data_IF_496451506979
#
_entry.id   IF_496451506979
#
_cell.length_a   1.000
_cell.length_b   1.000
_cell.length_c   1.000
_cell.angle_alpha   90.00
_cell.angle_beta   90.00
_cell.angle_gamma   90.00
#
_symmetry.space_group_name_H-M   'P 1'
#
loop_
_entity.id
_entity.type
_entity.pdbx_description
1 polymer ?
#
# COMPACT_ATOMS: atom_id res chain seq x y z
N UNK A 1 -1.05 0.23 3.33
CA UNK A 1 -0.64 1.70 2.84
C UNK A 1 -0.22 2.47 3.67
N UNK A 2 -0.49 2.34 5.26
CA UNK A 2 0.23 3.49 5.82
C UNK A 2 1.64 3.06 6.49
N UNK A 3 1.95 1.74 6.34
CA UNK A 3 3.30 1.47 6.90
C UNK A 3 4.06 1.39 5.63
N UNK A 4 3.19 0.90 3.83
CA UNK A 4 4.49 1.69 2.80
C UNK A 4 4.75 3.40 2.78
N UNK A 5 3.96 3.97 3.15
CA UNK A 5 4.12 5.69 3.34
C UNK A 5 5.18 5.86 4.03
N UNK A 6 4.70 5.54 5.48
CA UNK A 6 5.64 5.39 6.28
C UNK A 6 7.50 5.22 6.45
N UNK A 7 7.11 4.07 5.76
CA UNK A 7 8.98 3.52 5.35
C UNK A 7 9.59 4.11 4.08
N UNK A 8 8.50 4.62 3.21
CA UNK A 8 9.22 5.17 2.31
C UNK A 8 9.46 6.50 2.64
N UNK A 9 8.89 7.19 3.59
CA UNK A 9 9.32 8.81 3.99
C UNK A 9 10.58 8.55 5.28
N UNK A 10 9.77 7.71 5.84
CA UNK A 10 11.51 7.28 6.13
C UNK A 10 12.15 8.32 7.37
N UNK A 11 11.52 8.98 8.61
CA UNK A 11 11.69 11.18 8.55
C UNK A 11 12.99 10.79 10.06
N UNK A 12 14.03 9.86 10.33
CA UNK A 12 14.73 9.42 11.45
C UNK A 12 15.56 10.89 11.04
N UNK A 13 16.30 10.78 9.66
CA UNK A 13 17.66 12.06 9.95
C UNK A 13 16.53 13.57 10.11
N UNK A 14 15.87 13.31 9.69
CA UNK A 14 15.09 15.01 10.13
C UNK A 14 14.37 14.98 11.33
N UNK A 15 14.52 14.03 12.17
CA UNK A 15 13.64 13.70 13.73
C UNK A 15 14.79 14.43 14.55
N UNK A 16 14.96 15.15 15.41
CA UNK A 16 15.65 16.13 16.47
C UNK A 16 15.00 15.88 17.78
N UNK A 17 15.13 15.30 18.37
CA UNK A 17 14.64 15.13 20.08
C UNK A 17 13.28 14.66 19.82
N UNK A 18 12.74 13.65 19.19
CA UNK A 18 11.67 13.50 18.18
C UNK A 18 10.54 14.02 17.88
N UNK A 19 11.34 15.84 17.25
CA UNK A 19 10.15 16.76 16.29
C UNK A 19 10.95 16.65 15.26
N UNK A 20 10.22 16.71 14.07
CA UNK A 20 9.89 16.53 12.93
C UNK A 20 10.23 17.85 12.65
N UNK A 21 11.27 18.63 11.88
CA UNK A 21 12.18 19.94 11.78
C UNK A 21 11.22 19.83 10.40
N UNK A 22 11.77 19.15 9.79
CA UNK A 22 11.30 19.32 8.09
C UNK A 22 10.30 18.08 7.45
N UNK A 23 9.57 18.01 7.09
CA UNK A 23 8.83 17.29 6.08
C UNK A 23 9.76 16.87 4.62
N UNK A 24 9.71 15.66 4.37
CA UNK A 24 9.61 15.26 2.96
C UNK A 24 8.56 14.99 1.88
N UNK A 25 9.01 15.65 0.74
CA UNK A 25 7.93 15.32 -0.58
C UNK A 25 7.97 14.47 -1.14
N UNK A 26 10.07 13.42 -1.27
CA UNK A 26 9.85 12.67 -2.24
C UNK A 26 10.57 11.49 -0.59
N UNK A 27 10.71 10.06 -1.01
CA UNK A 27 11.60 9.00 -0.01
C UNK A 27 12.49 9.56 0.23
N UNK A 28 13.71 10.19 -0.39
CA UNK A 28 14.79 10.94 0.26
C UNK A 28 14.95 12.62 0.53
N UNK A 29 15.96 12.89 0.79
CA UNK A 29 16.39 14.18 1.58
C UNK A 29 16.27 15.38 0.81
N UNK A 30 15.46 16.39 0.76
CA UNK A 30 15.31 17.61 -0.22
C UNK A 30 14.16 17.63 -1.23
N UNK A 31 13.82 18.43 -1.29
CA UNK A 31 12.70 18.64 -2.70
C UNK A 31 12.56 18.52 -3.84
N UNK A 32 13.92 18.03 -4.24
CA UNK A 32 13.76 17.97 -5.92
C UNK A 32 14.21 16.28 -6.25
N UNK A 33 14.04 16.19 -7.30
CA UNK A 33 14.38 15.10 -7.52
C UNK A 33 15.77 14.78 -8.46
N UNK A 34 16.63 15.73 -8.09
CA UNK A 34 18.05 15.99 -8.17
C UNK A 34 18.92 16.13 -7.46
N UNK A 35 20.32 15.34 -7.28
CA UNK A 35 20.86 15.25 -5.93
C UNK A 35 22.22 17.21 -6.48
N UNK A 36 22.42 17.09 -4.89
CA UNK A 36 22.97 18.30 -4.98
C UNK A 36 24.85 17.54 -4.18
N UNK A 37 24.42 16.41 -4.25
CA UNK A 37 26.20 15.69 -3.91
C UNK A 37 27.09 16.27 -5.44
N UNK A 38 28.27 16.60 -4.64
CA UNK A 38 29.57 17.12 -5.50
C UNK A 38 29.46 15.99 -6.53
N UNK A 39 29.86 14.98 -6.22
CA UNK A 39 30.37 13.55 -7.38
C UNK A 39 29.17 13.30 -7.75
N UNK A 40 27.86 13.60 -7.53
CA UNK A 40 26.83 13.76 -8.53
C UNK A 40 25.94 14.89 -9.49
N UNK A 41 26.54 15.09 -8.98
CA UNK A 41 25.74 16.64 -9.09
C UNK A 41 24.31 17.23 -10.11
N UNK A 42 23.60 17.25 -9.98
CA UNK A 42 21.92 17.43 -10.75
C UNK A 42 22.20 16.51 -11.50
N UNK A 43 22.39 15.11 -11.57
CA UNK A 43 21.95 13.65 -11.32
C UNK A 43 20.56 13.44 -11.15
N UNK A 44 19.77 12.38 -11.23
CA UNK A 44 18.33 12.25 -10.77
C UNK A 44 19.04 11.20 -9.69
N UNK A 45 18.04 11.29 -8.71
CA UNK A 45 17.92 9.90 -7.80
C UNK A 45 16.90 9.09 -7.78
N UNK A 46 16.09 8.68 -9.04
CA UNK A 46 15.27 8.13 -9.24
C UNK A 46 14.87 7.46 -10.42
N UNK A 47 14.58 6.58 -10.97
CA UNK A 47 13.80 6.02 -12.26
C UNK A 47 12.77 6.48 -12.01
N UNK A 48 12.13 7.42 -13.74
CA UNK A 48 11.16 7.87 -13.16
C UNK A 48 10.98 8.90 -14.69
N UNK A 49 9.64 8.91 -15.37
CA UNK A 49 9.72 9.88 -16.55
C UNK A 49 9.33 11.24 -16.58
N UNK A 50 10.46 11.60 -17.39
CA UNK A 50 10.90 13.32 -17.08
C UNK A 50 10.17 14.11 -17.58
N UNK A 51 9.24 14.00 -18.99
CA UNK A 51 8.38 14.17 -19.90
C UNK A 51 7.47 13.84 -20.47
N UNK A 52 6.86 14.51 -21.65
CA UNK A 52 5.76 13.50 -22.68
C UNK A 52 7.09 12.92 -23.31
N UNK A 53 7.35 12.00 -23.61
CA UNK A 53 8.24 11.02 -24.49
C UNK A 53 9.69 10.75 -24.06
N UNK A 54 9.62 11.79 -22.91
CA UNK A 54 11.02 11.45 -22.52
C UNK A 54 11.51 10.32 -20.99
N UNK A 55 11.99 9.44 -21.63
CA UNK A 55 12.31 8.57 -20.81
C UNK A 55 13.86 8.33 -20.45
N UNK A 56 14.61 8.98 -21.15
CA UNK A 56 15.99 8.36 -21.61
C UNK A 56 16.55 10.17 -21.54
N UNK A 57 16.31 11.44 -21.68
CA UNK A 57 17.04 12.64 -21.84
C UNK A 57 17.59 12.69 -23.23
N UNK A 58 18.97 13.44 -23.24
CA UNK A 58 19.74 13.39 -24.17
C UNK A 58 20.47 11.93 -24.62
N UNK A 59 20.92 11.77 -25.99
CA UNK A 59 21.41 11.33 -26.15
C UNK A 59 22.87 10.94 -25.92
N UNK A 60 23.55 9.68 -25.58
CA UNK A 60 24.83 9.62 -25.24
C UNK A 60 24.71 9.82 -23.29
N UNK A 61 23.60 9.95 -22.91
CA UNK A 61 23.88 10.54 -20.63
C UNK A 61 22.79 10.34 -20.54
N UNK A 62 22.28 9.15 -20.10
CA UNK A 62 21.01 8.72 -18.90
C UNK A 62 21.19 9.21 -17.81
N UNK A 63 20.66 10.40 -17.86
CA UNK A 63 20.64 10.95 -16.61
C UNK A 63 20.05 10.53 -15.10
N UNK A 64 19.30 9.16 -15.14
CA UNK A 64 18.92 8.26 -14.17
C UNK A 64 19.23 7.01 -14.50
N UNK A 65 19.93 6.65 -15.81
CA UNK A 65 20.90 5.84 -15.55
C UNK A 65 19.73 4.16 -16.32
N UNK A 66 18.16 4.16 -16.57
CA UNK A 66 17.52 3.61 -17.61
C UNK A 66 16.37 3.93 -18.04
N UNK A 67 15.72 3.62 -18.91
CA UNK A 67 14.78 3.82 -19.61
C UNK A 67 13.12 2.95 -18.99
N UNK A 68 13.82 1.86 -18.72
CA UNK A 68 12.72 0.59 -18.25
C UNK A 68 13.35 0.64 -16.80
N UNK A 69 12.72 -0.46 -15.73
CA UNK A 69 13.07 -0.66 -14.43
C UNK A 69 14.52 -1.06 -14.20
N UNK A 70 15.45 -0.23 -13.49
CA UNK A 70 16.51 -0.30 -13.21
C UNK A 70 16.87 -1.42 -12.20
N UNK A 71 18.06 -2.17 -11.82
CA UNK A 71 18.17 -2.97 -10.86
C UNK A 71 17.55 -2.55 -9.63
N UNK A 72 17.16 -3.55 -8.86
CA UNK A 72 16.55 -3.00 -7.51
C UNK A 72 17.86 -2.85 -6.62
N UNK A 73 17.83 -1.90 -5.87
CA UNK A 73 18.91 -1.34 -5.07
C UNK A 73 19.86 -0.27 -5.48
N UNK A 74 19.64 0.29 -6.92
CA UNK A 74 20.28 1.25 -7.25
C UNK A 74 19.54 2.53 -7.05
N UNK A 75 20.40 3.98 -7.12
CA UNK A 75 20.27 5.17 -6.39
C UNK A 75 20.72 5.04 -4.76
N UNK A 76 20.13 6.20 -4.09
CA UNK A 76 20.06 6.35 -3.00
C UNK A 76 19.16 5.33 -1.61
N UNK A 77 19.20 4.82 -0.69
CA UNK A 77 18.15 4.11 0.24
C UNK A 77 17.81 5.71 0.85
N UNK A 78 16.63 4.90 1.16
CA UNK A 78 15.89 6.33 2.21
C UNK A 78 16.52 6.15 4.04
N UNK A 79 16.74 6.64 4.85
CA UNK A 79 16.81 6.31 6.29
C UNK A 79 16.29 4.60 6.93
N UNK A 80 15.55 4.41 6.20
CA UNK A 80 14.94 2.37 6.31
C UNK A 80 16.33 2.20 5.83
N UNK A 81 17.05 2.63 4.82
CA UNK A 81 18.07 1.82 3.91
C UNK A 81 17.15 0.90 2.77
N UNK A 82 15.92 1.76 2.43
CA UNK A 82 15.17 0.88 1.68
C UNK A 82 15.35 1.71 0.41
N UNK A 83 15.73 1.08 -0.38
CA UNK A 83 15.75 1.70 -1.97
C UNK A 83 14.53 1.46 -3.02
N UNK A 84 14.79 2.09 -4.16
CA UNK A 84 13.46 2.31 -5.22
C UNK A 84 12.64 2.82 -4.12
N UNK A 85 12.21 2.96 -3.45
CA UNK A 85 10.31 3.59 -3.10
C UNK A 85 10.06 4.63 -3.61
N UNK A 86 10.62 5.33 -4.95
CA UNK A 86 9.67 6.11 -5.40
C UNK A 86 10.78 5.83 -6.60
N UNK A 87 9.78 5.64 -7.46
CA UNK A 87 10.20 5.61 -9.14
C UNK A 87 10.43 4.18 -9.19
N UNK A 88 11.29 3.81 -10.52
CA UNK A 88 11.32 2.17 -10.44
C UNK A 88 9.97 1.53 -10.99
N UNK A 89 9.53 0.99 -9.97
CA UNK A 89 8.10 0.03 -10.41
C UNK A 89 7.23 0.60 -8.79
N UNK A 90 5.97 1.17 -9.55
CA UNK A 90 5.12 1.38 -8.46
C UNK A 90 5.03 -0.05 -7.65
N UNK A 91 4.61 -0.11 -6.30
CA UNK A 91 4.99 -1.63 -5.61
C UNK A 91 3.08 -1.38 -5.02
N UNK A 92 2.22 -2.83 -4.92
CA UNK A 92 1.17 -3.22 -4.92
C UNK A 92 1.04 -2.85 -3.22
N UNK A 93 0.09 -2.40 -2.37
CA UNK A 93 -0.33 -2.87 -0.61
C UNK A 93 -1.56 -3.40 -1.00
N UNK A 94 -1.57 -4.09 0.47
CA UNK A 94 -2.76 -4.95 0.81
C UNK A 94 -4.39 -4.23 0.42
N UNK A 95 -4.06 -2.82 1.10
CA UNK A 95 -5.30 -2.15 1.04
C UNK A 95 -6.17 -2.00 -0.11
N UNK A 96 -7.21 -1.89 0.26
CA UNK A 96 -8.36 -1.58 -0.97
C UNK A 96 -8.85 -0.57 -0.96
N UNK A 97 -8.44 0.51 -2.10
CA UNK A 97 -8.53 1.57 -2.16
C UNK A 97 -10.01 2.10 -1.96
N UNK A 98 -10.24 3.19 -1.03
CA UNK A 98 -11.68 4.09 -0.91
C UNK A 98 -10.82 5.46 -1.11
N UNK A 99 -11.77 6.52 -1.57
CA UNK A 99 -11.67 7.82 -2.20
C UNK A 99 -11.25 8.70 -0.81
N UNK A 100 -12.49 8.19 0.31
CA UNK A 100 -12.35 8.79 1.62
C UNK A 100 -11.86 8.36 2.81
N UNK A 101 -10.61 7.25 2.22
CA UNK A 101 -10.22 6.47 3.44
C UNK A 101 -9.47 7.15 4.64
N UNK A 102 -8.65 8.65 4.15
CA UNK A 102 -8.21 9.67 5.08
C UNK A 102 -8.97 9.81 5.84
N UNK A 103 -10.48 10.12 5.96
CA UNK A 103 -11.98 10.55 6.50
C UNK A 103 -12.15 9.18 7.81
N UNK A 104 -11.85 8.24 7.50
CA UNK A 104 -12.56 7.32 7.61
C UNK A 104 -11.46 5.90 8.78
N UNK A 105 -10.18 6.52 8.87
CA UNK A 105 -8.53 5.66 9.61
C UNK A 105 -9.03 5.32 11.04
N UNK A 106 -8.62 4.24 10.91
CA UNK A 106 -7.67 3.72 12.66
C UNK A 106 -7.00 4.48 12.77
N UNK A 107 -7.10 4.93 14.43
CA UNK A 107 -5.85 5.72 14.50
C UNK A 107 -4.37 4.93 14.79
N UNK A 108 -4.53 3.48 14.97
CA UNK A 108 -3.30 2.59 15.22
C UNK A 108 -3.05 1.49 14.03
N UNK A 109 -2.29 1.31 12.64
CA UNK A 109 -2.29 0.53 11.94
C UNK A 109 -3.54 0.42 11.31
N UNK A 110 -3.85 1.54 10.82
CA UNK A 110 -4.76 2.08 9.82
C UNK A 110 -4.82 1.00 8.35
N UNK A 111 -5.44 0.30 8.30
CA UNK A 111 -5.60 -0.52 7.18
C UNK A 111 -7.30 -1.06 6.79
N UNK A 112 -6.96 -1.09 5.26
CA UNK A 112 -8.61 -1.53 4.71
C UNK A 112 -8.62 -2.46 3.72
N UNK A 113 -9.51 -3.40 4.23
CA UNK A 113 -9.47 -4.78 3.56
C UNK A 113 -9.59 -6.34 4.20
N UNK A 114 -9.70 -5.64 5.56
CA UNK A 114 -10.24 -6.78 6.80
C UNK A 114 -11.07 -7.99 6.46
N UNK A 115 -10.29 -8.86 6.26
CA UNK A 115 -10.72 -10.17 6.26
C UNK A 115 -10.40 -11.11 7.56
N UNK A 116 -11.36 -11.32 8.70
CA UNK A 116 -11.22 -11.74 9.81
C UNK A 116 -11.03 -13.26 9.30
N UNK A 117 -9.81 -13.70 10.11
CA UNK A 117 -9.40 -14.88 9.78
C UNK A 117 -9.06 -15.99 11.30
N UNK A 118 -8.97 -17.11 11.28
CA UNK A 118 -8.64 -17.87 12.71
C UNK A 118 -7.77 -19.36 11.89
N UNK A 119 -7.21 -19.21 12.91
CA UNK A 119 -6.40 -20.82 12.71
C UNK A 119 -6.99 -22.44 12.72
N UNK A 120 -6.80 -23.17 11.85
CA UNK A 120 -7.55 -24.22 11.75
C UNK A 120 -6.99 -24.86 13.32
N UNK A 121 -8.14 -25.42 13.75
CA UNK A 121 -7.85 -26.39 14.91
C UNK A 121 -8.19 -28.23 14.68
N UNK A 122 -7.61 -28.77 15.10
CA UNK A 122 -8.36 -30.13 15.50
C UNK A 122 -9.36 -30.40 16.16
N UNK A 123 -9.74 -31.29 16.29
CA UNK A 123 -10.90 -31.70 17.46
C UNK A 123 -10.52 -31.41 18.62
N UNK A 124 -9.13 -31.14 19.36
CA UNK A 124 -8.74 -31.03 20.44
C UNK A 124 -8.25 -29.65 20.93
N UNK A 125 -8.53 -28.83 19.74
CA UNK A 125 -8.75 -27.31 19.70
C UNK A 125 -7.08 -26.96 20.08
N UNK A 126 -6.04 -27.92 19.38
CA UNK A 126 -4.66 -27.85 19.02
C UNK A 126 -4.67 -27.20 17.50
N UNK A 127 -3.56 -26.56 17.13
CA UNK A 127 -3.23 -26.11 15.62
C UNK A 127 -3.42 -27.33 14.60
N UNK A 128 -3.90 -27.36 13.59
CA UNK A 128 -4.06 -28.57 12.93
C UNK A 128 -2.95 -28.59 11.80
N UNK A 129 -2.85 -29.69 11.22
CA UNK A 129 -1.40 -29.88 10.94
C UNK A 129 -1.31 -28.78 9.95
N UNK A 130 0.14 -28.45 9.91
CA UNK A 130 1.17 -27.47 8.68
C UNK A 130 0.35 -27.71 7.44
N UNK A 131 0.50 -26.64 6.61
CA UNK A 131 0.69 -26.92 4.57
C UNK A 131 1.85 -27.85 4.56
N UNK A 132 1.82 -28.52 3.35
CA UNK A 132 3.32 -28.84 2.35
C UNK A 132 4.23 -28.01 2.55
N UNK A 133 4.26 -26.92 2.95
CA UNK A 133 5.40 -25.41 2.98
C UNK A 133 5.35 -25.03 4.69
N UNK A 134 4.64 -25.96 5.51
CA UNK A 134 5.13 -25.66 6.87
C UNK A 134 4.39 -24.30 7.57
N UNK A 135 3.48 -23.86 7.20
CA UNK A 135 3.28 -22.70 7.15
C UNK A 135 1.36 -23.29 8.50
N UNK A 136 1.51 -22.34 8.97
CA UNK A 136 0.04 -22.71 9.80
C UNK A 136 -1.34 -22.08 8.70
N UNK A 137 -2.19 -22.95 9.11
CA UNK A 137 -3.59 -22.98 8.00
C UNK A 137 -4.82 -22.28 8.41
N UNK A 138 -5.28 -21.23 8.15
CA UNK A 138 -6.26 -20.56 8.33
C UNK A 138 -7.43 -21.01 7.47
N UNK A 139 -8.75 -20.43 7.82
CA UNK A 139 -10.19 -20.54 8.00
C UNK A 139 -10.29 -18.72 8.34
N UNK A 140 -11.41 -18.74 7.25
CA UNK A 140 -12.34 -17.14 7.93
C UNK A 140 -13.47 -18.08 9.04
N UNK A 141 -13.54 -16.89 9.67
CA UNK A 141 -14.05 -16.74 10.96
C UNK A 141 -15.59 -16.43 11.18
N UNK A 142 -16.43 -17.75 11.59
CA UNK A 142 -17.52 -18.03 11.12
C UNK A 142 -18.50 -17.07 12.26
N UNK A 143 -19.65 -16.79 11.81
CA UNK A 143 -21.08 -15.90 12.25
C UNK A 143 -21.23 -16.44 13.56
N UNK A 144 -21.34 -17.84 14.08
CA UNK A 144 -21.28 -18.02 14.92
C UNK A 144 -20.23 -18.31 16.38
N UNK A 145 -18.56 -17.67 15.62
CA UNK A 145 -17.70 -17.74 16.43
C UNK A 145 -17.74 -16.24 16.65
N UNK A 146 -18.57 -15.59 15.60
CA UNK A 146 -18.68 -13.61 16.35
C UNK A 146 -19.82 -13.43 16.84
N UNK A 147 -20.67 -14.21 17.12
CA UNK A 147 -21.83 -13.56 17.32
C UNK A 147 -21.77 -12.88 19.50
N UNK A 148 -20.49 -13.04 20.01
CA UNK A 148 -20.42 -12.70 20.88
C UNK A 148 -19.16 -11.84 20.96
N UNK A 149 -18.82 -11.64 19.73
CA UNK A 149 -17.19 -10.54 19.31
C UNK A 149 -18.07 -8.98 19.92
N UNK A 150 -17.35 -8.01 19.97
CA UNK A 150 -17.53 -6.31 20.24
C UNK A 150 -17.17 -5.82 18.89
N UNK A 151 -16.45 -6.62 18.44
CA UNK A 151 -15.82 -5.78 16.85
C UNK A 151 -16.03 -6.12 15.03
N UNK A 152 -16.51 -7.19 15.59
CA UNK A 152 -17.08 -7.62 14.08
C UNK A 152 -17.91 -8.67 14.33
N UNK A 153 -19.01 -9.10 13.53
CA UNK A 153 -19.73 -10.00 12.84
C UNK A 153 -20.27 -10.86 11.87
N UNK A 154 -19.16 -10.62 10.87
CA UNK A 154 -18.84 -11.31 9.47
C UNK A 154 -17.43 -11.26 9.66
N UNK A 155 -16.86 -12.42 8.60
CA UNK A 155 -15.02 -12.53 8.60
C UNK A 155 -15.28 -11.53 7.61
N UNK A 156 -15.61 -11.41 6.28
CA UNK A 156 -15.35 -10.04 5.46
C UNK A 156 -15.70 -9.27 5.81
N UNK A 157 -14.89 -7.98 6.29
CA UNK A 157 -14.98 -6.39 6.86
C UNK A 157 -14.53 -5.65 5.40
N UNK A 158 -14.04 -6.06 4.39
CA UNK A 158 -13.65 -5.09 3.58
C UNK A 158 -14.54 -3.59 2.91
N UNK A 159 -15.78 -3.78 3.15
CA UNK A 159 -16.72 -3.06 2.84
C UNK A 159 -16.94 -2.33 4.15
N UNK A 160 -16.46 -2.31 5.17
CA UNK A 160 -17.60 -2.19 6.50
C UNK A 160 -17.41 -0.09 6.43
N UNK A 161 -18.57 -0.07 6.58
CA UNK A 161 -18.84 1.45 6.33
C UNK A 161 -18.87 2.35 5.00
N UNK A 162 -17.83 1.96 3.95
CA UNK A 162 -18.38 2.50 2.54
C UNK A 162 -18.26 1.08 1.18
N UNK A 163 -19.63 1.03 1.76
CA UNK A 163 -20.11 -0.17 0.75
C UNK A 163 -20.55 -1.46 0.85
N UNK A 164 -20.86 -1.78 2.89
CA UNK A 164 -21.40 -2.40 3.36
C UNK A 164 -22.91 -2.10 3.05
N UNK A 165 -23.90 -2.64 3.53
CA UNK A 165 -25.36 -2.92 3.68
C UNK A 165 -25.80 -1.47 4.16
N UNK A 166 -25.12 -1.29 5.62
CA UNK A 166 -25.46 0.14 6.47
C UNK A 166 -25.22 1.22 5.77
N UNK A 167 -24.06 1.62 4.61
CA UNK A 167 -23.52 2.79 4.18
C UNK A 167 -24.25 2.32 2.69
N UNK A 168 -24.24 1.77 1.97
CA UNK A 168 -24.47 1.66 0.32
C UNK A 168 -25.92 2.99 0.22
N UNK A 169 -25.31 3.88 -1.19
CA UNK A 169 -26.40 4.23 -1.58
C UNK A 169 -27.66 3.89 -2.12
N UNK A 170 -28.57 4.07 -1.50
CA UNK A 170 -29.84 3.10 -2.03
C UNK A 170 -30.41 4.54 -2.80
N UNK A 171 -30.90 4.33 -3.68
CA UNK A 171 -32.03 4.83 -5.16
C UNK A 171 -33.15 4.13 -4.67
N UNK A 172 -33.55 3.03 -4.41
CA UNK A 172 -34.60 2.18 -4.37
C UNK A 172 -35.69 2.40 -3.28
N UNK A 173 -36.99 2.19 -3.21
CA UNK A 173 -36.81 2.28 -1.68
C UNK A 173 -37.30 1.06 -1.32
N UNK A 174 -36.77 -0.20 -1.45
CA UNK A 174 -36.53 -1.52 -1.42
C UNK A 174 -35.23 -1.92 0.29
N UNK A 175 -36.34 -1.01 1.47
CA UNK A 175 -34.88 -1.22 2.72
C UNK A 175 -35.08 -2.77 2.90
N UNK A 176 -35.26 -3.96 1.92
CA UNK A 176 -34.90 -5.20 2.26
C UNK A 176 -34.34 -5.73 1.55
N UNK A 177 -34.02 -5.02 0.24
CA UNK A 177 -33.05 -5.97 -1.21
C UNK A 177 -31.93 -5.62 -0.35
N UNK A 178 -30.90 -6.77 0.71
CA UNK A 178 -30.03 -7.22 0.70
C UNK A 178 -29.06 -7.52 -0.39
N UNK A 179 -28.33 -6.60 -1.40
CA UNK A 179 -27.67 -7.27 -2.05
C UNK A 179 -26.15 -7.79 -1.60
N UNK A 180 -25.55 -8.71 -2.13
CA UNK A 180 -24.81 -9.46 -1.91
C UNK A 180 -23.41 -8.30 -1.75
N UNK A 181 -22.22 -8.53 -0.56
CA UNK A 181 -21.32 -7.74 -0.33
C UNK A 181 -20.48 -7.08 -1.55
N UNK A 182 -21.23 -6.63 -2.66
CA UNK A 182 -20.76 -5.54 -3.67
C UNK A 182 -20.83 -4.48 -3.64
N UNK A 183 -19.61 -3.57 -3.51
CA UNK A 183 -19.73 -1.76 -3.74
C UNK A 183 -20.18 -1.27 -4.61
N UNK A 184 -20.79 -2.08 -5.41
CA UNK A 184 -21.30 -1.45 -7.15
C UNK A 184 -22.32 -1.00 -6.76
N UNK A 185 -22.95 -0.81 -5.44
CA UNK A 185 -24.07 0.00 -5.18
C UNK A 185 -23.77 1.16 -4.93
N UNK A 186 -22.84 1.57 -4.03
CA UNK A 186 -21.89 2.73 -3.71
C UNK A 186 -21.37 3.65 -4.43
N UNK A 187 -20.13 2.62 -5.68
CA UNK A 187 -19.59 3.06 -6.85
C UNK A 187 -19.95 3.05 -8.11
N UNK A 188 -21.08 2.16 -8.37
CA UNK A 188 -21.60 2.30 -9.51
C UNK A 188 -20.47 1.33 -10.60
N UNK A 189 -19.68 0.31 -10.29
CA UNK A 189 -18.99 -0.68 -10.67
C UNK A 189 -18.86 -0.36 -12.13
N UNK A 190 -17.89 -0.45 -13.21
CA UNK A 190 -18.68 -0.66 -14.21
C UNK A 190 -19.04 -0.20 -15.27
N UNK A 191 -19.91 0.99 -14.55
CA UNK A 191 -20.06 2.41 -15.52
C UNK A 191 -19.72 4.07 -15.07
N UNK A 192 -19.53 4.18 -14.07
CA UNK A 192 -18.91 5.14 -13.41
C UNK A 192 -17.65 5.20 -12.93
N UNK A 193 -17.72 3.98 -12.09
CA UNK A 193 -16.03 3.60 -11.44
C UNK A 193 -15.35 2.77 -11.60
N UNK A 194 -14.27 2.18 -11.07
CA UNK A 194 -13.67 0.75 -12.04
C UNK A 194 -13.35 0.61 -9.90
N UNK A 195 -14.07 1.38 -8.82
CA UNK A 195 -13.82 1.09 -7.57
C UNK A 195 -14.58 -0.06 -7.32
N UNK A 196 -14.01 -1.03 -6.41
CA UNK A 196 -14.82 -2.13 -5.68
C UNK A 196 -13.89 -2.52 -4.44
N UNK A 197 -14.29 -3.60 -4.02
CA UNK A 197 -13.64 -4.58 -2.91
C UNK A 197 -12.50 -5.76 -3.40
N UNK A 198 -12.28 -5.41 -4.85
CA UNK A 198 -10.89 -5.84 -5.70
C UNK A 198 -10.01 -4.77 -5.85
N UNK A 199 -10.13 -3.36 -5.93
CA UNK A 199 -9.45 -2.63 -6.46
C UNK A 199 -8.54 -2.55 -5.01
N UNK A 200 -6.78 -2.84 -5.44
CA UNK A 200 -5.94 -2.14 -4.47
C UNK A 200 -5.37 -0.87 -4.48
N UNK A 201 -4.86 -0.57 -3.84
CA UNK A 201 -3.41 0.44 -3.85
C UNK A 201 -2.36 0.00 -4.42
N UNK A 202 -1.77 1.09 -4.93
CA UNK A 202 -0.89 0.89 -5.56
C UNK A 202 0.20 2.04 -4.96
N UNK A 203 1.24 1.75 -4.97
CA UNK A 203 2.10 3.99 -4.70
C UNK A 203 4.10 3.63 -5.25
N UNK A 204 4.45 4.72 -4.72
CA UNK A 204 5.46 5.25 -5.23
C UNK A 204 6.01 5.42 -6.43
N UNK A 205 4.91 5.83 -7.67
CA UNK A 205 5.21 5.73 -8.88
C UNK A 205 6.43 4.91 -9.60
N UNK A 206 6.32 4.68 -11.18
CA UNK A 206 7.26 3.91 -11.67
C UNK A 206 7.74 4.74 -12.67
N UNK A 207 9.10 4.16 -13.80
CA UNK A 207 9.06 4.52 -14.93
C UNK A 207 8.52 5.04 -16.14
N UNK A 208 7.37 4.83 -15.77
CA UNK A 208 6.77 5.32 -16.65
C UNK A 208 5.52 6.88 -16.36
N UNK A 209 5.94 6.92 -14.73
CA UNK A 209 5.41 8.29 -14.17
C UNK A 209 6.17 9.26 -13.89
N UNK A 210 5.32 10.66 -14.07
CA UNK A 210 5.98 11.71 -13.83
C UNK A 210 6.37 11.90 -12.60
N UNK A 211 7.34 12.94 -12.08
CA UNK A 211 7.83 13.45 -10.82
C UNK A 211 6.72 13.36 -9.51
N UNK A 212 5.38 13.94 -10.05
CA UNK A 212 4.38 13.80 -9.12
C UNK A 212 4.14 12.71 -7.95
N UNK A 213 4.09 11.66 -9.01
CA UNK A 213 4.00 10.31 -8.24
C UNK A 213 4.99 9.38 -7.73
N UNK A 214 5.78 10.20 -7.61
CA UNK A 214 6.99 9.56 -6.40
C UNK A 214 7.39 10.03 -5.33
N UNK A 215 5.69 10.77 -4.88
CA UNK A 215 5.43 11.39 -3.52
C UNK A 215 4.91 10.19 -2.75
N UNK A 216 5.57 9.96 -1.59
CA UNK A 216 5.01 8.86 -0.64
C UNK A 216 2.89 8.99 -0.42
N UNK A 217 2.64 9.74 -0.39
CA UNK A 217 1.43 10.35 -0.17
C UNK A 217 0.39 10.16 -1.42
N UNK A 218 1.09 10.20 -2.43
CA UNK A 218 0.29 10.05 -3.63
C UNK A 218 -0.26 8.34 -3.99
N UNK A 219 -1.25 7.85 -4.17
CA UNK A 219 -2.12 6.87 -4.33
C UNK A 219 -2.84 6.57 -5.35
N UNK A 220 -2.60 5.26 -6.16
CA UNK A 220 -3.59 5.07 -7.16
C UNK A 220 -3.84 3.53 -6.77
N UNK A 221 -4.89 3.40 -7.89
CA UNK A 221 -5.15 1.91 -7.36
C UNK A 221 -6.14 1.15 -8.96
N UNK A 222 -5.82 -0.42 -8.81
CA UNK A 222 -5.87 -0.93 -9.76
C UNK A 222 -6.46 -2.63 -9.60
N UNK A 223 -7.28 -3.03 -10.50
CA UNK A 223 -8.13 -4.60 -9.87
C UNK A 223 -6.74 -5.64 -9.71
N UNK A 224 -7.11 -6.34 -8.54
CA UNK A 224 -5.97 -6.86 -8.01
C UNK A 224 -5.63 -8.15 -8.78
N UNK A 225 -6.62 -8.36 -10.09
CA UNK A 225 -6.50 -9.91 -10.73
C UNK A 225 -5.91 -8.90 -12.19
N UNK A 226 -5.49 -7.90 -12.02
CA UNK A 226 -4.75 -7.11 -13.43
C UNK A 226 -3.03 -7.07 -13.04
N UNK A 227 -2.56 -6.85 -14.56
CA UNK A 227 -0.73 -7.11 -14.08
C UNK A 227 -0.37 -5.78 -14.99
N UNK A 228 0.54 -5.27 -14.83
CA UNK A 228 0.86 -4.05 -15.73
C UNK A 228 3.06 -4.00 -15.94
N UNK A 229 3.24 -3.58 -17.10
CA UNK A 229 5.04 -3.72 -16.89
C UNK A 229 5.37 -2.93 -15.94
N UNK A 230 4.88 -1.85 -15.42
CA UNK A 230 5.17 -0.78 -14.31
C UNK A 230 4.73 -0.98 -12.84
N UNK A 231 3.90 -2.38 -12.78
CA UNK A 231 3.99 -2.45 -10.70
C UNK A 231 4.87 -3.60 -10.54
N UNK A 232 4.97 -3.81 -9.80
CA UNK A 232 5.57 -4.97 -8.85
C UNK A 232 5.44 -4.82 -7.40
N UNK A 233 5.34 -5.45 -6.36
CA UNK A 233 5.54 -5.34 -4.88
C UNK A 233 6.71 -5.65 -4.19
N UNK A 234 6.74 -4.95 -2.68
CA UNK A 234 7.96 -6.05 -2.06
C UNK A 234 6.94 -6.71 -0.49
N UNK A 235 7.53 -6.81 0.31
CA UNK A 235 6.78 -7.58 1.20
C UNK A 235 6.94 -7.31 2.26
N UNK A 236 6.52 -7.20 3.35
CA UNK A 236 6.70 -6.77 5.23
C UNK A 236 6.31 -8.00 5.53
N UNK A 237 6.96 -7.93 7.06
CA UNK A 237 6.80 -8.44 8.35
C UNK A 237 6.59 -8.04 9.07
N UNK A 238 5.49 -8.56 10.02
CA UNK A 238 5.68 -8.38 11.80
C UNK A 238 6.96 -8.58 12.30
N UNK A 239 7.41 -7.70 12.88
CA UNK A 239 8.76 -7.40 14.40
C UNK A 239 8.17 -8.78 15.18
N UNK A 240 8.62 -9.80 15.70
CA UNK A 240 8.46 -10.38 16.78
C UNK A 240 9.71 -10.16 17.71
N UNK A 241 8.78 -9.40 18.79
CA UNK A 241 9.78 -8.80 20.07
C UNK A 241 9.35 -7.70 20.37
N UNK A 242 10.47 -7.15 21.81
CA UNK A 242 10.54 -6.08 21.85
C UNK A 242 11.19 -4.82 20.74
N UNK A 243 10.07 -3.61 20.42
CA UNK A 243 10.81 -2.48 19.99
C UNK A 243 12.15 -1.98 20.14
N UNK A 244 12.54 -2.17 21.99
CA UNK A 244 13.53 -1.80 22.36
C UNK A 244 14.49 -2.93 22.02
N UNK A 245 16.09 -2.36 21.74
CA UNK A 245 16.75 -3.23 22.14
C UNK A 245 17.17 -3.34 23.17
N UNK A 246 16.98 -5.02 23.80
CA UNK A 246 17.33 -5.54 25.47
C UNK A 246 18.81 -4.79 25.86
N UNK A 247 18.81 -3.83 26.52
CA UNK A 247 19.69 -4.25 27.52
C UNK A 247 20.19 -5.31 27.55
N UNK A 248 21.09 -6.05 27.07
CA UNK A 248 21.68 -6.94 27.71
C UNK A 248 22.75 -6.26 28.81
#
# INVERSE_FOLDING_TARGET
EAEWEYAALGLIENSEYERISQRKKYPWNGNYVRTTDKKYYGTFVANFKRGRGDYMGVAGALNDGSDIPTEVGSYFPNDFGLFNMGGNVCEWVMDVYRPNTFDDWDDLGAFRGNIFQTQVRDQNGFVDVKDSLGRIRYRDVTVEESENRKNYRKSNNIDYLDGDFASETRTDNNWNSQSPSDTTRMYNYGKTSLINNQARVYKGGSWKDGAYYLSPSVRRFLDENEATDYIGFRCAMDRVGSPMKGRK
#
